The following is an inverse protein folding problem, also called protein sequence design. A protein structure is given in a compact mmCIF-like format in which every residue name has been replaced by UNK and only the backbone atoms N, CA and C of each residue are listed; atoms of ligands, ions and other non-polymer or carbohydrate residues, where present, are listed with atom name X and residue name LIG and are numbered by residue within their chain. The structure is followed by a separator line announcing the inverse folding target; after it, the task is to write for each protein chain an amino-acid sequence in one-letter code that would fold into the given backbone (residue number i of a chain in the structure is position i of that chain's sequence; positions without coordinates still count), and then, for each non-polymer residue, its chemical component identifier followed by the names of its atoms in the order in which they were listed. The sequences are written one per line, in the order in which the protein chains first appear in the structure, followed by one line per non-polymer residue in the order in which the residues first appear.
data_IF_228475929997
#
_entry.id   IF_228475929997
#
_cell.length_a   1.000
_cell.length_b   1.000
_cell.length_c   1.000
_cell.angle_alpha   90.00
_cell.angle_beta   90.00
_cell.angle_gamma   90.00
#
_symmetry.space_group_name_H-M   'P 1'
#
loop_
_entity.id
_entity.type
_entity.pdbx_description
1 polymer ?
#
# COMPACT_ATOMS: atom_id res chain seq x y z
N UNK A 1 -1.54 -13.23 -14.02
CA UNK A 1 -2.09 -12.82 -12.83
C UNK A 1 -1.50 -13.87 -11.80
N UNK A 2 -1.51 -13.36 -10.50
CA UNK A 2 -2.13 -14.45 -9.53
C UNK A 2 -2.52 -13.49 -8.37
N UNK A 3 -3.98 -13.95 -7.96
CA UNK A 3 -4.35 -13.21 -6.71
C UNK A 3 -5.23 -13.86 -6.08
N UNK A 4 -5.19 -13.59 -4.23
CA UNK A 4 -5.79 -14.32 -3.58
C UNK A 4 -6.26 -13.41 -2.67
N UNK A 5 -6.38 -12.43 -2.34
CA UNK A 5 -6.10 -11.40 -1.23
C UNK A 5 -7.89 -11.54 -0.74
N UNK A 6 -8.95 -11.90 -1.45
CA UNK A 6 -10.38 -11.41 -1.26
C UNK A 6 -10.84 -13.12 -1.11
N UNK A 7 -11.51 -12.79 -0.27
CA UNK A 7 -12.42 -14.09 0.41
C UNK A 7 -13.36 -15.21 -0.93
N UNK A 8 -13.51 -14.61 -1.85
CA UNK A 8 -14.34 -14.76 -3.08
C UNK A 8 -13.12 -15.64 -4.20
N UNK A 9 -11.86 -15.55 -3.55
CA UNK A 9 -10.40 -16.06 -4.51
C UNK A 9 -10.96 -17.67 -5.34
N UNK A 10 -10.90 -17.66 -6.73
CA UNK A 10 -11.08 -18.70 -7.08
C UNK A 10 -10.35 -20.42 -6.41
N UNK A 11 -11.77 -21.13 -6.47
CA UNK A 11 -11.56 -22.33 -5.51
C UNK A 11 -10.94 -22.44 -4.01
N UNK A 12 -10.75 -20.84 -3.95
CA UNK A 12 -10.18 -20.59 -2.05
C UNK A 12 -8.26 -20.93 -2.23
N UNK A 13 -8.12 -20.24 -3.19
CA UNK A 13 -6.76 -20.73 -3.57
C UNK A 13 -5.59 -19.56 -4.38
N UNK A 14 -6.69 -19.26 -5.70
CA UNK A 14 -6.35 -17.97 -6.43
C UNK A 14 -6.43 -17.68 -6.96
N UNK A 15 -6.97 -16.99 -8.01
CA UNK A 15 -7.35 -16.13 -9.39
C UNK A 15 -6.21 -16.27 -10.03
N UNK A 16 -6.42 -16.82 -11.49
CA UNK A 16 -4.69 -17.36 -12.13
C UNK A 16 -5.39 -16.63 -13.45
N UNK A 17 -6.45 -16.55 -14.13
CA UNK A 17 -6.67 -16.00 -15.19
C UNK A 17 -7.40 -14.43 -15.64
N UNK A 18 -8.40 -14.95 -14.84
CA UNK A 18 -9.11 -13.78 -14.51
C UNK A 18 -9.49 -13.75 -13.03
N UNK A 19 -9.92 -12.33 -12.25
CA UNK A 19 -10.29 -12.39 -10.88
C UNK A 19 -11.86 -12.66 -10.62
N UNK A 20 -12.05 -13.22 -9.70
CA UNK A 20 -13.73 -13.82 -9.52
C UNK A 20 -14.43 -12.65 -9.19
N UNK A 21 -13.85 -11.46 -8.81
CA UNK A 21 -14.31 -9.99 -8.97
C UNK A 21 -14.22 -9.38 -10.56
N UNK A 22 -13.67 -9.83 -11.10
CA UNK A 22 -14.09 -9.14 -12.68
C UNK A 22 -12.45 -8.49 -12.98
N UNK A 23 -11.51 -8.53 -11.86
CA UNK A 23 -10.37 -7.59 -12.20
C UNK A 23 -9.66 -8.88 -13.94
N UNK A 24 -9.54 -8.09 -14.64
CA UNK A 24 -8.42 -8.54 -15.92
C UNK A 24 -7.35 -8.52 -15.55
N UNK A 25 -6.47 -9.43 -16.43
CA UNK A 25 -5.11 -9.90 -15.74
C UNK A 25 -3.93 -8.54 -15.57
N UNK A 26 -4.06 -7.87 -16.76
CA UNK A 26 -2.95 -6.58 -16.62
C UNK A 26 -3.60 -5.80 -16.02
N UNK A 27 -4.88 -5.67 -15.20
CA UNK A 27 -4.69 -4.76 -13.92
C UNK A 27 -4.07 -5.32 -12.95
N UNK A 28 -4.51 -6.89 -12.22
CA UNK A 28 -3.90 -7.46 -11.71
C UNK A 28 -2.31 -7.32 -11.75
N UNK A 29 -1.64 -7.53 -12.58
CA UNK A 29 -0.07 -7.61 -12.62
C UNK A 29 0.33 -6.19 -12.27
N UNK A 30 -0.33 -4.80 -13.16
CA UNK A 30 -0.16 -4.11 -13.12
C UNK A 30 -0.27 -3.49 -11.15
N UNK A 31 -1.09 -3.61 -10.40
CA UNK A 31 -1.27 -3.52 -8.90
C UNK A 31 -0.40 -4.47 -8.18
N UNK A 32 0.28 -5.76 -8.80
CA UNK A 32 1.78 -6.32 -8.03
C UNK A 32 2.84 -5.46 -8.72
N UNK A 33 2.79 -4.98 -9.72
CA UNK A 33 4.19 -3.89 -10.00
C UNK A 33 3.90 -2.15 -9.16
N UNK A 34 3.06 -2.00 -8.86
CA UNK A 34 2.55 -0.70 -8.18
C UNK A 34 2.97 -1.13 -6.54
N UNK A 35 2.85 -2.27 -6.10
CA UNK A 35 2.85 -2.85 -4.73
C UNK A 35 4.90 -2.83 -4.63
N UNK A 36 5.29 -3.27 -5.81
CA UNK A 36 6.48 -3.80 -6.06
C UNK A 36 7.49 -2.07 -5.71
N UNK A 37 6.69 -1.17 -6.53
CA UNK A 37 7.69 -0.14 -6.43
C UNK A 37 7.42 0.54 -4.95
N UNK A 38 6.43 0.24 -4.33
CA UNK A 38 6.10 1.09 -2.97
C UNK A 38 7.44 0.01 -1.89
N UNK A 39 7.88 -1.30 -2.17
CA UNK A 39 8.65 -1.55 -1.80
C UNK A 39 10.01 -1.11 -1.71
N UNK A 40 10.16 -0.77 -3.31
CA UNK A 40 11.47 0.11 -3.52
C UNK A 40 11.24 1.37 -2.73
N UNK A 41 10.05 2.35 -2.52
CA UNK A 41 10.21 3.65 -1.60
C UNK A 41 10.59 2.93 -0.15
N UNK A 42 9.73 2.05 -0.15
CA UNK A 42 9.99 1.47 1.65
C UNK A 42 11.17 1.04 1.96
N UNK A 43 12.33 0.77 1.17
CA UNK A 43 13.28 0.65 1.44
C UNK A 43 14.81 1.90 1.66
N UNK A 44 14.17 3.41 0.89
CA UNK A 44 14.94 3.95 1.31
C UNK A 44 13.80 4.95 2.48
N UNK A 45 13.11 4.62 2.97
CA UNK A 45 12.19 5.02 3.96
C UNK A 45 12.89 4.79 5.36
N UNK A 46 13.07 3.29 5.52
CA UNK A 46 13.65 2.03 6.50
C UNK A 46 14.86 3.08 6.82
N UNK A 47 15.49 3.02 5.29
CA UNK A 47 17.26 3.23 5.40
C UNK A 47 17.19 5.00 6.13
N UNK A 48 16.48 5.91 5.94
CA UNK A 48 15.78 7.32 5.88
C UNK A 48 15.69 7.76 7.90
N UNK A 49 14.84 6.27 8.11
CA UNK A 49 14.70 6.68 9.16
C UNK A 49 15.49 6.58 10.05
N UNK A 50 16.54 5.34 9.49
CA UNK A 50 17.60 5.61 10.63
C UNK A 50 18.73 6.73 10.91
N UNK A 51 18.38 7.50 9.87
CA UNK A 51 19.17 9.25 10.12
C UNK A 51 17.76 10.36 10.81
N UNK A 52 16.57 9.59 11.52
CA UNK A 52 16.31 10.40 11.74
C UNK A 52 14.97 11.20 10.59
N UNK A 53 14.81 10.68 9.28
CA UNK A 53 14.01 11.43 8.67
C UNK A 53 12.84 10.22 7.87
N UNK A 54 11.89 11.48 8.68
CA UNK A 54 10.16 10.59 8.34
C UNK A 54 9.80 11.51 7.17
N UNK A 55 9.59 10.74 5.97
CA UNK A 55 8.79 11.25 5.05
C UNK A 55 7.40 10.92 4.36
N UNK A 56 7.02 11.68 5.50
CA UNK A 56 5.01 12.43 5.45
C UNK A 56 4.36 12.25 4.00
N UNK A 57 5.08 12.83 2.96
CA UNK A 57 4.84 12.60 1.74
C UNK A 57 4.51 11.30 1.34
N UNK A 58 5.60 10.73 1.19
CA UNK A 58 6.11 9.36 0.77
C UNK A 58 4.87 8.65 1.58
N UNK A 59 4.90 8.22 3.34
CA UNK A 59 4.46 7.52 3.86
C UNK A 59 2.59 7.49 3.46
N UNK A 60 2.17 8.68 3.23
CA UNK A 60 1.08 9.00 2.66
C UNK A 60 0.52 8.84 0.99
N UNK A 61 1.85 9.23 0.45
CA UNK A 61 1.73 8.17 -0.73
C UNK A 61 1.30 6.79 -0.94
N UNK A 62 2.13 6.09 -0.11
CA UNK A 62 2.40 4.73 -0.03
C UNK A 62 0.76 4.38 0.52
N UNK A 63 0.02 4.80 1.48
CA UNK A 63 -1.31 4.85 2.03
C UNK A 63 -2.18 4.67 0.39
N UNK A 64 -2.09 5.61 -0.03
CA UNK A 64 -2.65 6.03 -1.51
C UNK A 64 -3.00 5.04 -2.21
N UNK A 65 -1.63 4.65 -2.37
CA UNK A 65 -0.87 3.09 -3.38
C UNK A 65 -1.35 1.94 -3.16
N UNK A 66 -1.37 1.56 -1.71
CA UNK A 66 -1.84 0.34 -1.33
C UNK A 66 -3.44 0.26 -1.31
N UNK A 67 -3.81 1.68 -0.90
CA UNK A 67 -5.13 1.33 -0.86
C UNK A 67 -5.75 1.26 -2.73
N UNK A 68 -5.40 1.71 -3.60
CA UNK A 68 -5.73 1.64 -4.82
C UNK A 68 -5.86 -0.25 -5.51
N UNK A 69 -4.77 -0.68 -5.02
CA UNK A 69 -4.78 -2.14 -4.60
C UNK A 69 -6.14 -3.32 -4.13
N UNK A 70 -6.87 -2.25 -2.88
CA UNK A 70 -7.74 -3.20 -2.54
C UNK A 70 -8.86 -3.47 -3.53
N UNK A 71 -9.32 -4.75 -3.33
CA UNK A 71 -10.55 -5.69 -3.62
C UNK A 71 -11.87 -4.34 -4.06
N UNK A 72 -11.84 -4.61 -5.45
CA UNK A 72 -13.27 -3.31 -5.90
C UNK A 72 -12.88 -1.89 -5.96
N UNK A 73 -11.77 -1.17 -5.97
CA UNK A 73 -11.30 0.50 -5.99
C UNK A 73 -10.82 0.66 -7.30
N UNK A 74 -9.74 -0.30 -8.10
CA UNK A 74 -9.42 0.64 -8.84
C UNK A 74 -9.36 -0.45 -10.06
N UNK A 75 -10.09 0.14 -11.47
CA UNK A 75 -9.97 -0.48 -12.77
C UNK A 75 -9.45 -0.02 -14.09
N UNK A 76 -9.10 0.64 -13.66
CA UNK A 76 -8.41 1.90 -14.78
C UNK A 76 -6.70 1.93 -15.13
N UNK A 77 -6.46 1.38 -16.27
CA UNK A 77 -5.08 0.70 -16.03
C UNK A 77 -4.33 2.08 -16.18
N UNK A 78 -4.68 2.70 -17.13
CA UNK A 78 -3.94 4.21 -17.66
C UNK A 78 -3.71 4.99 -15.75
N UNK A 79 -4.73 4.97 -15.25
CA UNK A 79 -4.83 5.21 -14.14
C UNK A 79 -3.51 4.53 -13.07
N UNK A 80 -3.73 3.37 -12.90
CA UNK A 80 -2.70 2.83 -12.39
C UNK A 80 -1.48 2.61 -12.63
N UNK A 81 -1.14 2.89 -14.51
CA UNK A 81 0.40 3.37 -14.77
C UNK A 81 0.58 5.07 -14.23
N UNK A 82 -0.03 5.67 -14.64
CA UNK A 82 0.20 6.95 -14.01
C UNK A 82 1.09 6.87 -12.33
N UNK A 83 0.48 6.30 -11.67
CA UNK A 83 0.27 5.83 -10.24
C UNK A 83 2.20 5.29 -9.82
N UNK A 84 2.17 4.60 -11.12
CA UNK A 84 3.15 3.48 -10.80
C UNK A 84 4.45 4.84 -11.39
N UNK A 85 3.56 5.66 -12.15
CA UNK A 85 4.98 6.69 -12.78
C UNK A 85 5.03 7.73 -11.47
N UNK A 86 4.37 8.09 -10.52
CA UNK A 86 4.36 8.75 -9.51
C UNK A 86 4.87 7.45 -8.40
N UNK A 87 4.60 6.97 -8.32
CA UNK A 87 5.51 6.18 -6.74
C UNK A 87 7.05 5.73 -7.46
N UNK A 88 7.47 5.84 -9.15
CA UNK A 88 8.74 5.86 -8.48
C UNK A 88 9.19 7.39 -8.84
N UNK A 89 8.89 8.32 -9.15
CA UNK A 89 9.53 9.98 -8.64
C UNK A 89 9.32 9.85 -7.14
N UNK A 90 8.31 9.25 -6.73
CA UNK A 90 8.35 9.56 -5.08
C UNK A 90 9.54 8.93 -4.33
N UNK A 91 9.62 7.33 -5.21
CA UNK A 91 11.07 6.81 -4.53
C UNK A 91 11.99 7.59 -4.88
N UNK A 92 12.36 8.28 -5.92
CA UNK A 92 13.32 8.75 -6.70
C UNK A 92 13.76 9.94 -5.53
N UNK A 93 12.85 11.11 -5.39
CA UNK A 93 12.88 11.58 -4.17
C UNK A 93 13.54 11.19 -3.00
N UNK A 94 12.58 10.04 -2.40
CA UNK A 94 13.19 9.65 -0.90
C UNK A 94 14.47 9.49 -0.84
N UNK A 95 14.99 8.14 -2.52
CA UNK A 95 16.31 8.31 -2.32
C UNK A 95 17.59 9.62 -2.34
N UNK A 96 16.88 10.31 -3.40
CA UNK A 96 17.98 11.82 -2.86
C UNK A 96 17.90 12.18 -1.26
N UNK A 97 16.92 12.07 -0.58
CA UNK A 97 16.85 12.45 0.35
C UNK A 97 17.76 11.82 1.46
N UNK A 98 17.80 10.34 1.29
CA UNK A 98 18.37 9.33 2.05
C UNK A 98 19.74 9.69 1.84
N UNK A 99 20.47 9.79 0.25
CA UNK A 99 21.76 9.57 -0.37
C UNK A 99 22.29 10.85 0.07
N UNK A 100 21.86 12.29 0.51
CA UNK A 100 22.61 13.02 0.99
C UNK A 100 22.87 13.47 2.90
N UNK A 101 21.41 12.44 3.21
CA UNK A 101 22.15 12.44 4.88
C UNK A 101 22.92 11.10 5.00
N UNK A 102 23.37 10.27 4.30
CA UNK A 102 24.38 9.14 4.06
C UNK A 102 25.54 10.33 4.07
N UNK A 103 25.97 10.80 2.90
CA UNK A 103 26.83 11.38 2.50
C UNK A 103 27.55 12.55 3.68
N UNK A 104 26.13 12.57 3.66
CA UNK A 104 26.47 14.20 5.43
C UNK A 104 27.39 13.00 6.57
N UNK A 105 26.29 12.20 7.30
CA UNK A 105 27.42 11.20 7.84
C UNK A 105 28.78 11.04 7.59
N UNK A 106 28.27 10.27 6.66
CA UNK A 106 29.79 9.28 6.31
C UNK A 106 30.94 10.10 5.76
N UNK A 107 30.57 11.12 4.86
CA UNK A 107 31.76 11.75 4.24
C UNK A 107 31.86 10.97 2.19
N UNK A 108 30.85 9.82 2.47
CA UNK A 108 31.42 9.30 1.33
C UNK A 108 29.89 8.56 0.70
N UNK A 109 29.53 8.26 -0.88
CA UNK A 109 28.82 7.93 -1.24
C UNK A 109 28.53 6.09 -0.91
N UNK A 110 26.72 6.10 -0.84
CA UNK A 110 26.29 4.69 -0.81
C UNK A 110 26.92 3.68 -1.76
N UNK A 111 27.54 2.73 -1.06
CA UNK A 111 27.78 1.48 -2.08
C UNK A 111 26.77 0.14 -1.61
N UNK A 112 25.88 0.15 -1.15
CA UNK A 112 25.13 -1.40 -0.50
C UNK A 112 24.58 -1.44 -2.21
N UNK A 113 24.49 -3.06 -2.14
CA UNK A 113 23.86 -4.14 -2.35
C UNK A 113 21.73 -3.09 -2.25
N UNK A 114 21.30 -3.59 -3.42
CA UNK A 114 19.72 -2.54 -3.33
C UNK A 114 19.25 -3.88 -4.36
N UNK A 115 18.06 -4.35 -3.78
CA UNK A 115 17.21 -4.87 -4.21
C UNK A 115 16.59 -4.36 -5.69
N UNK A 116 16.03 -4.73 -7.08
CA UNK A 116 15.46 -3.99 -8.30
C UNK A 116 14.37 -3.41 -8.21
N UNK A 117 13.75 -3.18 -7.12
CA UNK A 117 12.33 -2.28 -6.76
C UNK A 117 12.76 -1.27 -5.99
N UNK A 118 13.97 -1.11 -5.31
CA UNK A 118 14.68 0.19 -5.38
C UNK A 118 15.84 0.70 -6.42
N UNK A 119 15.58 0.15 -7.68
CA UNK A 119 16.57 0.79 -8.84
C UNK A 119 15.85 1.15 -10.38
N UNK A 120 14.68 -0.62 -10.66
CA UNK A 120 14.09 -0.20 -11.33
C UNK A 120 13.70 0.95 -11.85
N UNK A 121 13.48 1.52 -13.30
CA UNK A 121 12.74 3.07 -13.72
C UNK A 121 12.66 2.54 -14.44
N UNK A 122 10.99 3.59 -15.14
CA UNK A 122 10.65 3.68 -16.54
C UNK A 122 9.46 4.72 -16.27
N UNK A 123 9.41 5.86 -17.50
CA UNK A 123 8.80 6.53 -17.33
C UNK A 123 7.35 6.41 -18.91
N UNK A 124 7.94 5.06 -19.49
CA UNK A 124 7.43 4.61 -20.36
C UNK A 124 6.16 3.73 -20.43
N UNK A 125 5.16 3.66 -21.00
CA UNK A 125 3.63 2.96 -20.41
C UNK A 125 4.26 1.42 -21.23
N UNK A 126 5.13 1.37 -22.50
CA UNK A 126 5.19 -0.27 -22.84
C UNK A 126 6.43 -0.62 -21.72
N UNK A 127 6.84 -0.26 -21.48
CA UNK A 127 8.48 -1.24 -20.31
C UNK A 127 7.57 -1.14 -18.97
N UNK A 128 6.53 -0.31 -18.60
CA UNK A 128 5.68 -0.64 -17.80
C UNK A 128 5.15 -1.88 -17.57
N UNK A 129 4.11 -1.68 -18.49
CA UNK A 129 3.44 -3.03 -19.31
C UNK A 129 4.35 -4.13 -19.11
N UNK A 130 5.43 -4.25 -19.80
CA UNK A 130 6.68 -5.32 -20.08
C UNK A 130 6.77 -5.94 -18.39
N UNK A 131 7.10 -4.79 -17.93
CA UNK A 131 7.83 -5.47 -16.26
C UNK A 131 6.50 -5.47 -15.33
N UNK A 132 5.28 -5.30 -15.39
CA UNK A 132 4.06 -5.70 -14.78
C UNK A 132 4.02 -7.47 -15.09
N UNK A 133 4.41 -7.35 -16.19
CA UNK A 133 4.12 -9.23 -16.80
C UNK A 133 5.50 -10.05 -16.30
N UNK A 134 6.41 -9.56 -15.86
CA UNK A 134 7.59 -9.75 -15.30
C UNK A 134 7.41 -11.04 -14.18
N UNK A 135 7.93 -12.50 -14.48
CA UNK A 135 7.61 -13.70 -13.50
C UNK A 135 7.63 -12.96 -11.80
N UNK A 136 8.84 -11.97 -11.58
CA UNK A 136 9.28 -11.97 -10.48
C UNK A 136 8.38 -10.94 -9.55
N UNK A 137 7.24 -10.40 -10.29
CA UNK A 137 6.47 -9.76 -10.47
C UNK A 137 5.06 -10.38 -9.13
N UNK A 138 4.91 -11.93 -9.79
CA UNK A 138 3.95 -12.97 -8.74
C UNK A 138 3.79 -12.65 -7.76
N UNK A 139 3.50 -13.11 -6.94
CA UNK A 139 2.87 -13.24 -5.70
C UNK A 139 3.97 -14.74 -5.30
N UNK A 140 3.49 -15.72 -6.41
CA UNK A 140 4.53 -16.92 -6.46
C UNK A 140 5.91 -17.06 -6.89
N UNK A 141 6.19 -15.53 -6.54
CA UNK A 141 7.68 -15.75 -6.86
C UNK A 141 8.62 -15.89 -5.87
N UNK A 142 7.92 -15.50 -4.69
CA UNK A 142 8.12 -16.59 -3.29
C UNK A 142 7.72 -17.64 -3.11
N UNK A 143 8.69 -19.02 -3.55
CA UNK A 143 8.76 -19.88 -3.52
C UNK A 143 8.42 -20.79 -2.21
N UNK A 144 9.04 -20.30 -1.04
CA UNK A 144 8.38 -21.31 -0.15
C UNK A 144 7.26 -20.56 0.40
N UNK A 145 6.20 -21.56 0.52
CA UNK A 145 4.82 -21.41 1.05
C UNK A 145 4.25 -20.93 1.92
N UNK A 146 5.01 -20.78 3.26
CA UNK A 146 5.13 -20.16 4.53
C UNK A 146 5.66 -18.93 4.30
N UNK A 147 6.45 -18.57 3.82
CA UNK A 147 7.06 -17.11 3.52
C UNK A 147 6.19 -16.21 2.73
N UNK A 148 5.38 -16.74 1.82
CA UNK A 148 4.49 -16.18 0.93
C UNK A 148 3.61 -16.47 1.57
N UNK A 149 3.19 -16.77 2.42
CA UNK A 149 1.53 -16.87 3.39
C UNK A 149 2.23 -15.60 4.56
N UNK A 150 3.50 -15.50 4.97
CA UNK A 150 3.39 -14.83 6.17
C UNK A 150 3.62 -13.22 5.42
N UNK A 151 4.22 -13.09 4.47
CA UNK A 151 4.58 -12.15 3.55
C UNK A 151 3.14 -11.34 3.09
N UNK A 152 2.60 -11.90 2.60
CA UNK A 152 1.07 -11.63 1.65
C UNK A 152 0.39 -11.00 2.69
N UNK A 153 0.13 -12.17 4.00
CA UNK A 153 -0.91 -11.56 5.04
C UNK A 153 -0.61 -10.56 5.41
N UNK A 154 0.86 -10.06 5.99
CA UNK A 154 1.16 -8.58 6.01
C UNK A 154 1.31 -7.84 4.79
N UNK A 155 1.13 -7.92 3.73
CA UNK A 155 0.93 -7.07 2.94
C UNK A 155 -0.63 -6.53 2.88
N UNK A 156 -1.78 -8.01 3.22
CA UNK A 156 -3.10 -7.91 2.67
C UNK A 156 -3.62 -7.13 4.04
N UNK A 157 -2.77 -6.84 4.85
CA UNK A 157 -3.03 -6.29 6.57
C UNK A 157 -3.06 -4.75 6.43
N UNK A 158 -1.47 -4.34 5.85
CA UNK A 158 -1.07 -3.35 5.66
C UNK A 158 -1.96 -2.40 4.45
N UNK A 159 -2.96 -3.08 3.51
CA UNK A 159 -3.45 -2.34 2.77
C UNK A 159 -4.74 -1.69 3.77
N UNK A 160 -5.20 -2.92 4.60
CA UNK A 160 -6.27 -2.54 5.38
C UNK A 160 -6.08 -1.39 6.35
N UNK A 161 -4.75 -0.92 6.78
CA UNK A 161 -4.46 -0.10 7.61
C UNK A 161 -3.63 1.06 7.04
N UNK A 162 -3.66 1.14 5.53
CA UNK A 162 -3.41 2.06 4.70
C UNK A 162 -5.19 2.83 4.22
N UNK A 163 -5.76 2.34 4.36
CA UNK A 163 -6.71 2.76 3.80
C UNK A 163 -7.41 3.54 4.97
N UNK A 164 -7.59 3.41 6.04
CA UNK A 164 -7.93 4.13 7.26
C UNK A 164 -7.36 5.53 7.64
N UNK A 165 -5.83 4.98 7.05
CA UNK A 165 -4.50 6.46 7.27
C UNK A 165 -4.98 7.23 6.36
N UNK A 166 -5.62 7.00 5.09
CA UNK A 166 -5.69 8.03 3.71
C UNK A 166 -7.08 8.48 4.25
N UNK A 167 -8.28 8.00 5.21
CA UNK A 167 -9.26 8.84 5.37
C UNK A 167 -8.68 9.31 6.33
N UNK A 168 -8.11 9.50 7.77
CA UNK A 168 -7.72 10.14 8.94
C UNK A 168 -7.14 11.01 8.22
N UNK A 169 -6.27 11.13 7.23
CA UNK A 169 -4.74 12.10 7.07
C UNK A 169 -5.67 12.68 5.82
N UNK A 170 -7.32 12.73 5.40
CA UNK A 170 -8.18 12.98 4.84
C UNK A 170 -8.55 14.76 5.44
N UNK A 171 -8.84 14.11 6.57
CA UNK A 171 -9.65 15.01 7.79
C UNK A 171 -8.16 15.97 8.83
N UNK A 172 -7.01 15.63 8.40
CA UNK A 172 -5.99 16.09 8.76
C UNK A 172 -5.33 15.33 10.47
N UNK A 173 -5.78 14.44 10.37
CA UNK A 173 -5.12 13.88 11.29
C UNK A 173 -4.28 12.39 10.72
N UNK A 174 -3.13 12.65 11.46
CA UNK A 174 -1.84 11.86 10.59
C UNK A 174 -1.09 11.47 11.60
N UNK A 175 0.07 10.23 11.72
CA UNK A 175 0.71 9.96 12.73
C UNK A 175 2.23 8.89 11.99
N UNK A 176 3.13 9.54 12.78
CA UNK A 176 4.27 8.90 12.17
C UNK A 176 4.86 7.67 11.99
N UNK A 177 4.41 6.83 13.14
CA UNK A 177 4.67 5.97 13.68
C UNK A 177 3.61 4.68 12.24
N UNK A 178 2.55 5.06 12.24
CA UNK A 178 1.52 4.08 11.09
C UNK A 178 2.14 4.29 9.89
N UNK A 179 3.30 5.58 9.08
CA UNK A 179 3.46 5.46 8.12
C UNK A 179 4.85 4.55 7.69
N UNK A 180 5.60 4.81 9.33
CA UNK A 180 6.91 4.43 8.98
C UNK A 180 6.94 2.71 9.47
N UNK A 181 5.61 2.53 10.11
CA UNK A 181 5.55 1.01 9.90
C UNK A 181 5.28 0.37 8.74
N UNK A 182 4.01 0.90 7.96
CA UNK A 182 4.03 0.31 6.63
C UNK A 182 5.10 0.20 5.81
N UNK A 183 6.11 1.36 5.79
CA UNK A 183 7.37 0.72 5.21
C UNK A 183 7.98 0.01 5.62
N UNK A 184 8.55 -0.32 7.07
CA UNK A 184 9.10 -1.25 7.53
C UNK A 184 8.49 -2.78 7.15
N UNK A 185 7.34 -3.07 7.26
CA UNK A 185 6.40 -3.82 6.73
C UNK A 185 6.63 -4.20 5.11
N UNK A 186 6.64 -3.16 4.06
CA UNK A 186 6.82 -4.11 2.96
C UNK A 186 8.01 -3.49 2.56
N UNK A 187 9.32 -3.13 3.11
CA UNK A 187 10.19 -3.18 3.02
C UNK A 187 10.97 -4.53 3.43
N UNK A 188 10.76 -5.11 4.71
CA UNK A 188 10.60 -6.42 5.15
C UNK A 188 10.26 -7.58 4.04
N UNK A 189 9.60 -7.56 3.59
CA UNK A 189 9.15 -8.29 2.48
C UNK A 189 10.46 -8.86 1.31
N UNK A 190 11.34 -7.66 1.30
CA UNK A 190 12.10 -8.29 0.16
C UNK A 190 13.61 -8.63 1.19
N UNK A 191 13.39 -9.06 2.58
CA UNK A 191 14.59 -9.38 3.11
C UNK A 191 14.58 -10.69 3.36
N UNK A 192 15.38 -11.84 3.88
CA UNK A 192 15.14 -13.10 4.73
C UNK A 192 15.63 -13.17 5.72
N UNK A 193 14.17 -13.57 6.24
CA UNK A 193 13.62 -13.48 7.78
C UNK A 193 13.21 -14.61 8.36
N UNK A 194 13.74 -14.79 9.54
CA UNK A 194 12.88 -15.55 10.49
C UNK A 194 11.22 -16.02 10.42
N UNK A 195 11.21 -17.22 10.84
CA UNK A 195 9.48 -17.54 10.78
C UNK A 195 9.16 -16.46 11.83
N UNK A 196 9.87 -16.10 13.32
CA UNK A 196 9.48 -15.69 14.63
C UNK A 196 9.68 -14.41 13.86
N UNK A 197 10.11 -13.53 13.26
CA UNK A 197 10.19 -11.97 12.70
C UNK A 197 9.12 -11.72 11.90
N UNK A 198 8.89 -12.72 11.11
CA UNK A 198 7.61 -12.25 10.41
C UNK A 198 6.30 -12.53 10.99
N UNK A 199 6.62 -13.39 11.67
CA UNK A 199 4.89 -13.39 12.85
C UNK A 199 5.19 -12.14 13.74
N UNK A 200 5.99 -11.87 13.70
CA UNK A 200 6.27 -10.61 14.90
C UNK A 200 5.45 -9.23 14.21
N UNK A 201 6.50 -9.00 13.12
CA UNK A 201 5.57 -8.24 11.96
C UNK A 201 4.36 -8.04 11.99
N UNK A 202 3.39 -9.51 11.57
CA UNK A 202 2.21 -9.01 11.12
C UNK A 202 1.38 -8.86 12.80
N UNK A 203 1.80 -9.61 13.41
CA UNK A 203 1.62 -8.98 15.11
C UNK A 203 1.38 -7.19 15.40
N UNK A 204 2.73 -6.87 14.71
CA UNK A 204 2.83 -5.66 14.92
C UNK A 204 1.76 -4.66 13.60
N UNK A 205 1.26 -5.66 12.62
CA UNK A 205 0.46 -5.12 11.69
C UNK A 205 -0.85 -4.77 12.62
N UNK A 206 -1.16 -5.34 13.44
CA UNK A 206 -2.24 -6.20 14.50
C UNK A 206 -2.60 -4.93 15.18
N UNK A 207 -1.26 -4.56 15.88
CA UNK A 207 -1.01 -3.46 17.01
C UNK A 207 -1.51 -1.75 16.06
N UNK A 208 -0.85 -1.96 14.72
CA UNK A 208 -0.93 -0.35 13.81
C UNK A 208 -1.95 -0.57 13.65
N UNK A 209 -2.82 -1.29 13.40
CA UNK A 209 -4.04 -1.50 12.92
C UNK A 209 -5.08 -0.76 13.78
N UNK A 210 -4.81 -1.39 15.37
CA UNK A 210 -5.69 -0.70 16.37
C UNK A 210 -5.65 0.57 16.47
N UNK A 211 -4.13 1.02 16.53
CA UNK A 211 -3.57 1.92 17.06
C UNK A 211 -4.83 3.41 15.29
N UNK A 212 -4.49 2.66 14.20
CA UNK A 212 -5.03 3.42 12.87
C UNK A 212 -6.21 3.59 12.93
N UNK A 213 -7.39 2.73 13.50
CA UNK A 213 -8.92 2.94 13.59
C UNK A 213 -8.97 3.53 14.93
N UNK A 214 -8.30 3.89 16.09
CA UNK A 214 -8.75 4.21 16.90
C UNK A 214 -8.27 6.17 16.46
N UNK A 215 -7.19 6.13 15.18
CA UNK A 215 -7.08 7.60 14.79
C UNK A 215 -8.05 8.32 13.88
N UNK A 216 -8.90 7.18 13.09
CA UNK A 216 -9.84 7.51 12.67
C UNK A 216 -11.41 7.37 13.10
N UNK A 217 -11.39 7.34 14.30
CA UNK A 217 -12.46 7.10 15.06
C UNK A 217 -12.40 8.60 15.83
N UNK A 218 -11.64 8.89 16.11
CA UNK A 218 -11.14 10.63 16.33
C UNK A 218 -11.53 11.66 15.33
N UNK A 219 -10.84 11.39 14.37
CA UNK A 219 -10.97 12.23 13.24
C UNK A 219 -12.55 12.27 12.61
N UNK A 220 -13.00 11.01 12.56
CA UNK A 220 -14.34 11.44 12.35
C UNK A 220 -15.29 11.84 13.37
N UNK A 221 -15.18 11.25 14.83
CA UNK A 221 -15.95 11.78 15.76
C UNK A 221 -15.83 13.34 16.25
N UNK A 222 -14.25 13.78 16.14
CA UNK A 222 -13.79 15.32 16.58
C UNK A 222 -14.49 16.22 15.13
N UNK A 223 -14.86 15.65 13.95
CA UNK A 223 -14.62 16.24 12.77
C UNK A 223 -16.82 16.59 12.61
N UNK A 224 -17.04 15.38 12.84
CA UNK A 224 -18.52 15.21 12.25
C UNK A 224 -19.60 14.54 13.61
N UNK A 225 -18.98 14.99 14.95
CA UNK A 225 -19.67 13.96 15.94
C UNK A 225 -19.74 12.83 16.01
N UNK A 226 -20.15 12.81 17.98
CA UNK A 226 -20.25 11.23 17.81
C UNK A 226 -21.99 10.50 17.08
N UNK A 227 -21.66 9.29 16.65
CA UNK A 227 -22.94 8.51 16.08
C UNK A 227 -23.99 8.34 16.93
N UNK A 228 -24.76 9.00 17.15
CA UNK A 228 -26.03 8.59 17.72
C UNK A 228 -27.27 7.67 17.29
N UNK A 229 -28.33 7.79 18.06
CA UNK A 229 -29.24 5.98 17.92
C UNK A 229 -30.41 7.24 16.86
N UNK A 230 -30.22 6.33 15.42
CA UNK A 230 -30.94 7.10 14.32
C UNK A 230 -31.97 6.49 13.77
N UNK A 231 -33.34 6.59 13.83
CA UNK A 231 -34.21 5.66 12.32
C UNK A 231 -33.81 6.68 10.79
N UNK A 232 -33.03 5.56 10.15
CA UNK A 232 -33.15 5.78 8.63
C UNK A 232 -33.91 5.00 7.95
N UNK A 233 -34.70 6.30 6.84
CA UNK A 233 -35.41 5.80 6.21
C UNK A 233 -35.03 5.11 4.66
N UNK A 234 -35.49 3.83 4.46
CA UNK A 234 -34.79 2.89 3.48
C UNK A 234 -35.93 3.46 1.89
N UNK A 235 -36.88 4.35 2.40
CA UNK A 235 -37.77 4.25 0.96
C UNK A 235 -37.52 5.39 -0.36
N UNK A 236 -38.17 5.66 -0.96
CA UNK A 236 -37.84 6.73 -1.79
C UNK A 236 -38.66 7.82 -2.03
N UNK A 237 -38.69 9.03 -2.81
CA UNK A 237 -39.13 10.04 -3.05
C UNK A 237 -39.00 10.43 -4.62
N UNK A 238 -39.78 11.48 -4.78
CA UNK A 238 -40.65 11.83 -6.37
C UNK A 238 -39.76 12.66 -6.54
N UNK A 239 -38.21 13.35 -5.95
CA UNK A 239 -37.56 14.05 -6.51
C UNK A 239 -35.94 13.32 -7.51
N UNK A 240 -35.70 13.98 -8.15
CA UNK A 240 -33.88 13.66 -8.29
C UNK A 240 -32.86 13.34 -6.88
N UNK A 241 -31.95 12.56 -7.30
CA UNK A 241 -31.56 12.18 -6.13
C UNK A 241 -29.68 11.59 -6.60
N UNK A 242 -28.72 12.17 -5.71
CA UNK A 242 -27.48 11.77 -5.47
C UNK A 242 -27.47 10.35 -5.41
N UNK A 243 -27.07 9.13 -5.06
CA UNK A 243 -26.65 8.31 -4.35
C UNK A 243 -25.08 7.91 -4.44
N UNK A 244 -24.87 8.78 -3.00
CA UNK A 244 -23.45 8.66 -2.68
C UNK A 244 -22.58 6.81 -2.00
N UNK A 245 -21.84 6.44 -2.34
CA UNK A 245 -21.30 5.06 -1.96
C UNK A 245 -20.00 5.54 -1.55
N UNK A 246 -19.40 4.31 -0.81
CA UNK A 246 -17.78 4.09 -0.06
C UNK A 246 -17.67 4.81 1.43
N UNK A 247 -16.56 5.41 1.89
CA UNK A 247 -16.27 5.36 3.00
C UNK A 247 -15.99 7.18 3.67
N UNK A 248 -15.58 7.64 2.53
CA UNK A 248 -15.21 8.84 3.13
C UNK A 248 -16.58 10.14 3.05
N UNK A 249 -16.44 10.25 4.47
CA UNK A 249 -17.42 11.19 5.19
C UNK A 249 -17.19 12.35 4.73
N UNK A 250 -15.94 13.32 4.62
CA UNK A 250 -15.53 14.62 4.04
C UNK A 250 -15.90 14.38 2.52
N UNK A 251 -15.87 14.17 1.95
CA UNK A 251 -17.20 14.09 0.03
C UNK A 251 -18.37 14.09 0.46
N UNK A 252 -18.89 13.45 1.76
CA UNK A 252 -20.77 13.67 2.37
C UNK A 252 -20.56 15.13 2.37
#
# INVERSE_FOLDING_TARGET
MFCFQCQETAKNQGCTVKGMCGKPEETADLQDLLIYVCKGISIYGEKAKEYGLIDRKSGLFICRALFTTITNVAWDDKKIIDLIKEALKVREELKSKFLGAYRERFGKDFSGPLPDCATWYSDDDAEILEKAKAEEMRITATENEDVRSLRELLVIGSKGVAAYADHAATLGYEKDDIYSFLMEALASTTKELSVDDMIALVMKAGETAVNTMALLDEANTGTYGHPEITEVNLGVRDKPGILISGHDLKDM
#
